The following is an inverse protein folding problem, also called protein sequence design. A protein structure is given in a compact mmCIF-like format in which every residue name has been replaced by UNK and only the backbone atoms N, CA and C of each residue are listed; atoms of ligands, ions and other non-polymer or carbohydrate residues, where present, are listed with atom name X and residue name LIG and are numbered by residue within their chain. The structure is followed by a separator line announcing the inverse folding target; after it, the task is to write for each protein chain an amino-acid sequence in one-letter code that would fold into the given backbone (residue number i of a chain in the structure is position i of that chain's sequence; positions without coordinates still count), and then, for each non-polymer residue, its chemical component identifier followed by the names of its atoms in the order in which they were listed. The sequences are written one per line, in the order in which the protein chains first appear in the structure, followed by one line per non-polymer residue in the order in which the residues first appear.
data_IF_264632043669
#
_entry.id   IF_264632043669
#
_cell.length_a   1.000
_cell.length_b   1.000
_cell.length_c   1.000
_cell.angle_alpha   90.00
_cell.angle_beta   90.00
_cell.angle_gamma   90.00
#
_symmetry.space_group_name_H-M   'P 1'
#
loop_
_entity.id
_entity.type
_entity.pdbx_description
1 polymer ?
#
# COMPACT_ATOMS: atom_id res chain seq x y z
N UNK A 1 -6.34 -13.91 19.44
CA UNK A 1 -7.11 -13.27 19.05
C UNK A 1 -7.16 -13.34 17.48
N UNK A 2 -8.09 -13.56 17.27
CA UNK A 2 -7.98 -14.13 15.51
C UNK A 2 -7.72 -12.94 14.65
N UNK A 3 -8.13 -11.86 14.75
CA UNK A 3 -7.79 -10.56 13.91
C UNK A 3 -6.21 -10.00 14.10
N UNK A 4 -5.77 -10.03 14.86
CA UNK A 4 -4.07 -9.80 14.91
C UNK A 4 -2.82 -10.69 14.56
N UNK A 5 -3.77 -12.11 14.78
CA UNK A 5 -3.48 -13.34 13.93
C UNK A 5 -3.56 -12.60 11.94
N UNK A 6 -4.21 -12.93 11.47
CA UNK A 6 -4.52 -11.86 10.27
C UNK A 6 -3.65 -10.85 10.09
N UNK A 7 -3.51 -9.55 10.75
CA UNK A 7 -2.75 -8.73 10.66
C UNK A 7 -1.40 -9.06 10.58
N UNK A 8 -0.93 -10.01 11.45
CA UNK A 8 0.47 -10.44 11.00
C UNK A 8 1.06 -11.36 9.83
N UNK A 9 -0.03 -12.26 9.37
CA UNK A 9 -0.06 -12.90 8.26
C UNK A 9 -0.21 -11.98 6.78
N UNK A 10 -0.78 -10.91 6.97
CA UNK A 10 -0.90 -10.07 6.24
C UNK A 10 0.31 -9.32 6.37
N UNK A 11 1.06 -8.97 6.93
CA UNK A 11 2.01 -8.16 7.48
C UNK A 11 3.26 -9.33 6.50
N UNK A 12 3.28 -10.11 7.19
CA UNK A 12 4.18 -11.42 6.66
C UNK A 12 3.89 -11.17 4.67
N UNK A 13 2.85 -11.38 4.29
CA UNK A 13 2.92 -11.07 2.61
C UNK A 13 2.70 -10.26 2.26
N UNK A 14 2.75 -8.83 2.74
CA UNK A 14 3.52 -7.55 2.52
C UNK A 14 5.48 -7.77 2.43
N UNK A 15 5.93 -8.10 3.65
CA UNK A 15 7.71 -8.33 3.09
C UNK A 15 7.68 -9.70 2.32
N UNK A 16 7.11 -10.75 2.22
CA UNK A 16 7.18 -11.63 1.28
C UNK A 16 7.41 -11.08 -0.26
N UNK A 17 5.98 -9.88 -0.58
CA UNK A 17 5.91 -9.61 -1.74
C UNK A 17 6.89 -8.44 -1.88
N UNK A 18 7.73 -7.65 -0.75
CA UNK A 18 8.50 -6.48 -1.44
C UNK A 18 10.05 -7.70 -1.14
N UNK A 19 10.10 -8.31 -0.50
CA UNK A 19 11.42 -9.35 -0.69
C UNK A 19 11.79 -9.31 -2.11
N UNK A 20 10.34 -10.25 -2.62
CA UNK A 20 10.18 -11.03 -4.32
C UNK A 20 8.62 -10.43 -5.13
N UNK A 21 9.22 -8.99 -5.27
CA UNK A 21 8.02 -8.41 -5.96
C UNK A 21 7.26 -8.87 -7.05
N UNK A 22 7.97 -10.42 -7.54
CA UNK A 22 7.15 -11.02 -8.74
C UNK A 22 5.99 -11.72 -8.13
N UNK A 23 6.40 -12.52 -7.17
CA UNK A 23 5.54 -13.72 -6.07
C UNK A 23 3.69 -13.43 -6.31
N UNK A 24 3.68 -12.48 -6.22
CA UNK A 24 2.19 -11.53 -6.22
C UNK A 24 2.40 -10.77 -6.95
N UNK A 25 0.83 -10.13 -7.42
CA UNK A 25 1.04 -9.11 -8.38
C UNK A 25 0.12 -8.51 -7.30
N UNK A 26 0.57 -7.29 -7.60
CA UNK A 26 -0.05 -5.47 -6.62
C UNK A 26 -1.39 -6.14 -6.63
N UNK A 27 -2.35 -6.29 -7.99
CA UNK A 27 -3.92 -6.20 -8.13
C UNK A 27 -4.17 -8.12 -7.11
N UNK A 28 -3.63 -9.05 -6.68
CA UNK A 28 -3.47 -10.00 -6.42
C UNK A 28 -3.50 -9.83 -4.60
N UNK A 29 -3.02 -8.79 -4.00
CA UNK A 29 -2.52 -8.20 -2.94
C UNK A 29 -3.40 -7.39 -2.49
N UNK A 30 -4.08 -6.30 -3.59
CA UNK A 30 -5.23 -5.47 -3.18
C UNK A 30 -6.57 -6.76 -3.17
N UNK A 31 -6.90 -7.20 -3.45
CA UNK A 31 -7.76 -8.20 -3.52
C UNK A 31 -7.74 -8.92 -2.38
N UNK A 32 -6.72 -10.00 -2.11
CA UNK A 32 -6.56 -10.20 -0.88
C UNK A 32 -7.03 -9.79 0.61
N UNK A 33 -6.10 -8.50 0.39
CA UNK A 33 -6.15 -7.32 1.62
C UNK A 33 -7.95 -7.16 1.64
N UNK A 34 -8.58 -6.76 0.26
CA UNK A 34 -9.86 -6.10 0.40
C UNK A 34 -11.08 -7.43 0.76
N UNK A 35 -10.50 -9.19 0.50
CA UNK A 35 -11.17 -10.13 0.53
C UNK A 35 -11.60 -10.33 2.11
N UNK A 36 -9.99 -10.02 2.62
CA UNK A 36 -9.90 -9.78 4.56
C UNK A 36 -11.06 -8.70 5.12
N UNK A 37 -11.29 -7.96 4.30
CA UNK A 37 -12.27 -7.03 4.91
C UNK A 37 -13.31 -7.46 5.06
N UNK A 38 -13.85 -8.29 4.24
CA UNK A 38 -15.23 -9.08 4.03
C UNK A 38 -15.58 -10.44 4.36
N UNK A 39 -15.04 -11.13 4.46
CA UNK A 39 -15.12 -12.48 4.12
C UNK A 39 -14.79 -13.06 5.82
N UNK A 40 -15.57 -14.30 6.40
CA UNK A 40 -15.30 -15.02 8.05
C UNK A 40 -13.75 -14.84 8.26
N UNK A 41 -13.63 -14.88 9.27
CA UNK A 41 -12.56 -14.40 10.15
C UNK A 41 -11.85 -15.38 10.41
N UNK A 42 -12.03 -16.66 10.59
CA UNK A 42 -11.68 -17.76 10.51
C UNK A 42 -11.19 -18.43 9.33
N UNK A 43 -12.02 -18.53 8.39
CA UNK A 43 -11.96 -18.85 7.07
C UNK A 43 -10.46 -18.21 6.52
N UNK A 44 -10.44 -16.30 6.32
CA UNK A 44 -9.53 -15.86 5.99
C UNK A 44 -8.24 -16.26 7.08
N UNK A 45 -8.47 -16.29 7.93
CA UNK A 45 -7.02 -16.95 8.75
C UNK A 45 -6.31 -17.85 8.23
N UNK A 46 -7.72 -19.34 7.84
CA UNK A 46 -6.89 -20.38 7.58
C UNK A 46 -6.26 -20.45 5.86
N UNK A 47 -6.56 -19.33 5.24
CA UNK A 47 -6.47 -19.39 3.69
C UNK A 47 -5.26 -18.42 3.47
N UNK A 48 -4.70 -17.70 4.66
CA UNK A 48 -4.08 -16.77 4.80
C UNK A 48 -2.56 -17.50 5.05
N UNK A 49 -2.50 -18.77 6.12
CA UNK A 49 -1.64 -19.59 6.14
C UNK A 49 -1.48 -20.47 5.85
N UNK A 50 -2.12 -20.85 4.24
CA UNK A 50 -2.24 -21.87 3.32
C UNK A 50 -1.61 -21.28 1.84
N UNK A 51 -1.73 -20.26 2.00
CA UNK A 51 -1.14 -19.04 1.00
C UNK A 51 -0.07 -18.91 1.50
N UNK A 52 0.74 -18.65 2.87
CA UNK A 52 1.80 -18.13 3.15
C UNK A 52 3.03 -19.60 3.10
N UNK A 53 2.26 -20.67 3.77
CA UNK A 53 2.37 -22.32 3.29
C UNK A 53 3.05 -22.37 2.32
N UNK A 54 2.88 -22.35 1.01
CA UNK A 54 2.63 -22.17 -0.21
C UNK A 54 3.53 -21.72 -0.75
N UNK A 55 3.74 -20.06 -0.95
CA UNK A 55 5.01 -19.21 -1.31
C UNK A 55 6.29 -19.29 -0.64
N UNK A 56 6.14 -20.55 0.65
CA UNK A 56 7.33 -20.71 1.36
C UNK A 56 7.97 -21.93 1.20
N UNK A 57 7.52 -22.88 0.63
CA UNK A 57 7.61 -24.01 0.05
C UNK A 57 7.60 -24.06 -1.92
N UNK A 58 7.49 -23.24 -2.60
CA UNK A 58 7.36 -23.08 -3.65
C UNK A 58 8.63 -22.75 -4.13
N UNK A 59 9.27 -23.07 -5.24
CA UNK A 59 10.37 -22.79 -5.92
C UNK A 59 10.02 -21.71 -7.35
N UNK A 60 9.53 -20.43 -6.76
CA UNK A 60 9.20 -19.77 -7.89
C UNK A 60 10.35 -18.98 -8.07
N UNK A 61 10.70 -19.30 -9.59
CA UNK A 61 11.59 -18.45 -10.02
C UNK A 61 11.44 -16.69 -10.04
N UNK A 62 11.73 -15.54 -9.70
CA UNK A 62 11.25 -14.56 -9.54
C UNK A 62 12.29 -13.50 -11.04
N UNK A 63 11.39 -13.25 -12.19
CA UNK A 63 12.33 -12.41 -13.02
C UNK A 63 13.19 -11.47 -12.11
N UNK A 64 14.32 -11.53 -12.62
CA UNK A 64 14.77 -9.98 -11.98
C UNK A 64 14.45 -8.80 -12.78
N UNK A 65 14.12 -8.08 -12.46
CA UNK A 65 13.98 -6.02 -12.39
C UNK A 65 12.87 -5.64 -13.11
N UNK A 66 12.55 -4.85 -12.37
CA UNK A 66 11.70 -3.71 -12.16
C UNK A 66 11.91 -2.76 -11.64
N UNK A 67 10.86 -1.40 -11.83
CA UNK A 67 11.53 -0.51 -10.98
C UNK A 67 10.66 -0.77 -9.47
N UNK A 68 10.95 -0.68 -7.98
CA UNK A 68 10.01 -0.53 -7.30
C UNK A 68 9.36 0.89 -7.02
N UNK A 69 8.03 0.36 -6.54
CA UNK A 69 6.89 1.26 -6.68
C UNK A 69 6.24 1.34 -5.68
N UNK A 70 6.21 2.15 -4.46
CA UNK A 70 5.21 2.46 -3.72
C UNK A 70 4.36 3.60 -3.82
N UNK A 71 3.02 2.42 -3.95
CA UNK A 71 1.38 3.36 -4.01
C UNK A 71 1.32 4.26 -2.77
N UNK A 72 0.97 5.28 -2.65
CA UNK A 72 0.37 6.32 -1.78
C UNK A 72 -0.78 6.74 -2.09
N UNK A 73 -1.68 6.71 -0.89
CA UNK A 73 -3.15 7.52 -1.45
C UNK A 73 -4.23 7.15 -0.50
N UNK A 74 -5.80 7.53 -0.79
CA UNK A 74 -6.83 7.27 0.09
C UNK A 74 -7.34 5.77 -0.67
N UNK A 75 -8.89 5.88 -0.52
CA UNK A 75 -8.96 4.65 -1.11
C UNK A 75 -8.79 4.40 -2.68
N UNK A 76 -8.45 3.35 -2.53
CA UNK A 76 -8.28 2.69 -4.26
C UNK A 76 -9.41 1.89 -4.67
N UNK A 77 -10.14 2.00 -5.31
CA UNK A 77 -11.35 0.40 -5.90
C UNK A 77 -10.96 0.11 -7.17
N UNK A 78 -10.22 0.76 -8.43
CA UNK A 78 -9.56 0.53 -9.40
C UNK A 78 -8.09 -0.46 -9.57
N UNK A 79 -8.69 -1.74 -9.63
CA UNK A 79 -8.00 -2.66 -10.11
C UNK A 79 -7.06 -2.33 -11.18
N UNK A 80 -7.22 -1.99 -12.20
CA UNK A 80 -6.99 -1.84 -13.33
C UNK A 80 -5.72 -0.85 -13.14
N UNK A 81 -5.58 -0.27 -12.42
CA UNK A 81 -3.65 0.73 -12.09
C UNK A 81 -3.16 -0.17 -11.95
N UNK A 82 -3.08 -0.88 -10.73
CA UNK A 82 -2.21 -2.00 -10.72
C UNK A 82 -1.39 -2.60 -12.07
N UNK A 83 -2.38 -3.24 -12.61
CA UNK A 83 -2.21 -3.44 -13.68
C UNK A 83 -1.47 -2.80 -14.50
N UNK A 84 -1.71 -1.71 -15.14
CA UNK A 84 -1.15 -0.90 -15.99
C UNK A 84 0.35 -0.29 -15.37
N UNK A 85 0.42 -0.15 -14.17
CA UNK A 85 1.57 -0.24 -13.56
C UNK A 85 2.95 -1.24 -13.82
N UNK A 86 2.63 -2.90 -13.29
CA UNK A 86 2.98 -3.60 -13.27
C UNK A 86 3.37 -3.77 -14.62
N UNK A 87 2.58 -3.99 -15.63
CA UNK A 87 2.61 -3.98 -17.56
C UNK A 87 3.44 -2.82 -17.49
N UNK A 88 3.77 -1.77 -17.17
CA UNK A 88 4.36 -0.76 -17.82
C UNK A 88 6.21 -0.90 -17.58
N UNK A 89 6.30 -1.95 -16.42
CA UNK A 89 7.71 -1.81 -16.00
C UNK A 89 8.09 -2.06 -14.42
N UNK A 90 6.90 -1.55 -13.85
CA UNK A 90 6.85 -1.52 -11.90
C UNK A 90 6.89 -2.24 -11.35
N UNK A 91 7.23 -2.60 -9.97
CA UNK A 91 6.39 -3.39 -9.30
C UNK A 91 6.48 -2.82 -8.21
N UNK A 92 4.71 -3.34 -7.50
CA UNK A 92 4.29 -2.40 -6.65
C UNK A 92 4.98 -3.61 -5.55
N UNK A 93 5.70 -2.53 -4.55
CA UNK A 93 6.69 -3.58 -3.24
C UNK A 93 5.63 -2.93 -2.30
N UNK A 94 4.83 -1.90 -2.02
CA UNK A 94 4.06 -1.71 -0.98
C UNK A 94 2.86 -0.76 -1.46
N UNK A 95 1.92 -0.83 -0.39
CA UNK A 95 0.94 0.43 -0.58
C UNK A 95 1.09 1.01 1.31
N UNK A 96 0.37 2.81 0.70
CA UNK A 96 -0.23 3.40 2.01
C UNK A 96 -1.70 3.38 1.39
N UNK A 97 -2.43 3.04 1.38
CA UNK A 97 -3.78 2.55 0.68
C UNK A 97 -4.70 2.33 2.33
N UNK A 98 -5.84 3.19 2.43
CA UNK A 98 -7.29 2.86 3.42
C UNK A 98 -7.24 1.40 3.22
N UNK A 99 -7.67 0.74 2.29
CA UNK A 99 -7.95 -0.59 1.88
C UNK A 99 -6.62 -1.46 1.63
N UNK A 100 -5.46 -0.81 1.87
CA UNK A 100 -4.40 -1.49 1.77
C UNK A 100 -3.40 -1.83 3.15
N UNK A 101 -2.77 -1.69 3.16
CA UNK A 101 -1.40 -1.64 4.32
C UNK A 101 -1.63 -0.93 5.71
N UNK A 102 -2.54 0.63 5.66
CA UNK A 102 -3.01 1.12 6.56
C UNK A 102 -4.22 0.37 7.29
N UNK A 103 -4.73 -0.83 7.17
CA UNK A 103 -5.92 -1.65 7.22
C UNK A 103 -5.10 -2.84 8.12
N UNK A 104 -3.84 -2.79 7.81
CA UNK A 104 -2.90 -3.92 8.44
C UNK A 104 -2.47 -3.88 9.74
N UNK A 105 -2.05 -1.85 9.48
CA UNK A 105 -1.19 -1.84 10.40
C UNK A 105 -1.91 -1.32 12.55
N UNK A 106 -1.04 -1.83 13.13
CA UNK A 106 -1.22 -1.95 14.59
C UNK A 106 -1.27 -3.40 14.76
N UNK A 107 -1.42 -3.57 16.10
CA UNK A 107 -2.44 -4.63 16.83
C UNK A 107 -3.18 -4.10 17.96
N UNK A 108 -4.73 -4.92 17.85
CA UNK A 108 -5.19 -4.77 19.33
C UNK A 108 -4.25 -5.09 20.70
N UNK A 109 -4.10 -4.47 21.41
CA UNK A 109 -3.02 -4.58 22.50
C UNK A 109 -3.94 -5.80 23.55
N UNK A 110 -3.48 -6.63 24.45
CA UNK A 110 -3.86 -7.06 25.45
C UNK A 110 -4.88 -6.45 26.39
N UNK A 111 -5.74 -6.25 26.88
CA UNK A 111 -6.33 -5.39 27.68
C UNK A 111 -7.75 -5.91 28.44
N UNK A 112 -8.17 -5.81 29.72
CA UNK A 112 -8.72 -6.32 30.07
C UNK A 112 -10.22 -5.27 29.56
N UNK A 113 -10.22 -4.37 29.14
CA UNK A 113 -11.38 -3.54 28.62
C UNK A 113 -11.05 -3.44 27.24
N UNK A 114 -11.62 -4.22 26.24
CA UNK A 114 -11.36 -4.13 24.87
C UNK A 114 -11.65 -2.92 24.56
N UNK A 115 -12.47 -1.92 24.47
CA UNK A 115 -13.04 -0.86 23.82
C UNK A 115 -11.74 0.15 23.93
N UNK A 116 -10.98 0.04 25.06
CA UNK A 116 -10.14 0.90 25.40
C UNK A 116 -9.07 -0.09 24.50
N UNK A 117 -8.95 -0.82 24.20
CA UNK A 117 -7.55 -1.56 23.44
C UNK A 117 -8.08 -1.64 21.87
N UNK A 118 -8.70 -1.44 21.56
CA UNK A 118 -9.79 -0.85 20.06
C UNK A 118 -8.98 0.62 20.16
N UNK A 119 -9.64 1.59 20.66
CA UNK A 119 -8.93 2.88 20.62
C UNK A 119 -7.84 3.41 21.00
N UNK A 120 -6.67 2.27 21.81
CA UNK A 120 -5.22 2.82 21.45
C UNK A 120 -4.71 2.39 20.54
N UNK A 121 -5.53 1.02 19.85
CA UNK A 121 -4.97 0.99 18.92
C UNK A 121 -5.21 2.02 17.29
N UNK A 122 -6.49 2.09 17.53
CA UNK A 122 -6.84 3.36 16.57
C UNK A 122 -6.13 4.84 16.63
N UNK A 123 -5.87 5.35 17.86
CA UNK A 123 -5.38 6.37 18.12
C UNK A 123 -3.59 6.87 17.72
N UNK A 124 -3.00 5.10 17.74
CA UNK A 124 -1.55 4.66 17.37
C UNK A 124 -0.89 4.42 16.23
N UNK A 125 -2.03 3.54 15.29
CA UNK A 125 -1.90 3.33 14.19
C UNK A 125 -1.31 4.69 13.48
N UNK A 126 -0.76 4.55 12.38
CA UNK A 126 -0.17 5.17 11.02
C UNK A 126 -1.28 6.06 11.17
N UNK A 127 -0.45 7.36 10.59
CA UNK A 127 -0.89 8.70 10.13
C UNK A 127 -1.52 8.85 9.28
N UNK A 128 -2.78 9.17 9.19
CA UNK A 128 -3.88 8.94 7.99
C UNK A 128 -4.02 10.99 7.66
N UNK A 129 -4.25 10.92 6.61
CA UNK A 129 -5.11 12.28 6.27
C UNK A 129 -6.39 13.03 7.28
N UNK A 130 -7.01 12.04 7.15
CA UNK A 130 -8.32 12.70 8.39
C UNK A 130 -8.09 12.38 9.90
N UNK A 131 -7.31 11.82 9.81
CA UNK A 131 -6.24 12.25 11.61
C UNK A 131 -5.50 12.89 11.40
N UNK A 132 -5.44 14.16 11.00
CA UNK A 132 -4.04 14.90 11.17
C UNK A 132 -3.76 15.02 12.75
N UNK A 133 -2.19 15.28 12.48
CA UNK A 133 -1.73 15.12 14.26
C UNK A 133 -0.32 16.61 13.98
N UNK A 134 0.32 16.27 12.79
CA UNK A 134 0.97 17.52 12.50
C UNK A 134 1.55 17.81 10.99
N UNK A 135 1.98 18.91 10.43
CA UNK A 135 2.25 19.21 9.14
C UNK A 135 2.79 18.15 8.29
N UNK A 136 3.82 17.92 8.83
CA UNK A 136 4.48 16.79 8.10
C UNK A 136 4.99 15.57 8.75
N UNK A 137 3.79 14.54 9.36
CA UNK A 137 3.39 13.66 9.45
C UNK A 137 3.21 12.64 8.76
N UNK A 138 2.41 13.32 7.71
CA UNK A 138 2.35 12.63 6.42
C UNK A 138 3.60 12.10 5.49
N UNK A 139 4.18 13.31 5.53
CA UNK A 139 5.60 13.27 4.81
C UNK A 139 6.67 12.15 5.34
N UNK A 140 6.72 12.21 6.16
CA UNK A 140 7.92 11.46 7.20
C UNK A 140 7.15 9.62 7.09
N UNK A 141 6.14 9.75 7.77
CA UNK A 141 5.37 8.33 6.86
C UNK A 141 5.97 7.93 5.81
N UNK A 142 5.16 8.27 4.46
CA UNK A 142 5.46 8.16 3.39
C UNK A 142 6.87 7.69 3.06
N UNK A 143 7.79 8.73 2.84
CA UNK A 143 9.36 8.95 3.17
C UNK A 143 10.02 8.22 4.03
N UNK A 144 9.79 7.49 5.50
CA UNK A 144 9.94 6.30 6.20
C UNK A 144 9.64 4.67 5.12
N UNK A 145 8.26 4.62 4.31
CA UNK A 145 8.04 3.06 3.86
C UNK A 145 8.91 3.69 2.84
N UNK A 146 9.05 4.53 2.20
CA UNK A 146 10.10 4.30 1.02
C UNK A 146 11.39 3.94 1.21
N UNK A 147 11.90 4.54 2.27
CA UNK A 147 13.11 4.33 3.02
C UNK A 147 13.33 2.83 2.83
N UNK A 148 12.07 2.12 3.81
CA UNK A 148 12.03 0.71 4.12
C UNK A 148 11.77 -0.05 3.14
N UNK A 149 11.50 -0.04 2.12
CA UNK A 149 10.79 -0.97 0.84
C UNK A 149 11.90 -0.75 -0.11
N UNK A 150 13.06 0.64 0.12
CA UNK A 150 14.09 0.60 -0.71
C UNK A 150 13.59 0.45 -2.46
N UNK A 151 12.17 1.96 -2.56
CA UNK A 151 11.74 2.22 -3.59
C UNK A 151 12.25 2.97 -4.62
N UNK A 152 12.26 2.68 -5.87
CA UNK A 152 12.77 3.54 -6.99
C UNK A 152 11.65 4.76 -7.20
N UNK A 153 10.61 4.58 -6.92
CA UNK A 153 9.78 5.76 -6.89
C UNK A 153 8.12 5.92 -6.22
N UNK A 154 7.37 6.56 -6.03
CA UNK A 154 6.47 6.83 -5.52
C UNK A 154 4.90 7.14 -6.37
N UNK A 155 4.43 6.63 -6.56
CA UNK A 155 2.62 7.26 -7.14
C UNK A 155 2.00 7.29 -5.87
N UNK A 156 1.43 8.60 -6.18
CA UNK A 156 -0.08 9.03 -5.57
C UNK A 156 -0.86 8.86 -6.69
N UNK A 157 -2.04 8.10 -5.68
CA UNK A 157 -3.62 8.06 -5.79
C UNK A 157 -4.19 8.69 -5.03
N UNK A 158 -4.97 9.85 -6.02
CA UNK A 158 -5.60 10.71 -4.95
C UNK A 158 -6.79 10.87 -5.63
N UNK A 159 -8.43 10.45 -4.53
CA UNK A 159 -9.38 11.14 -5.56
C UNK A 159 -9.71 12.73 -5.47
N UNK A 160 -10.28 12.96 -6.30
CA UNK A 160 -10.06 14.51 -6.98
C UNK A 160 -11.46 14.92 -5.94
N UNK A 161 -10.59 15.97 -4.97
CA UNK A 161 -11.68 17.01 -4.25
C UNK A 161 -11.33 16.43 -3.08
N UNK A 162 -10.58 15.57 -3.19
CA UNK A 162 -10.15 15.24 -1.37
C UNK A 162 -9.25 16.41 -1.15
N UNK A 163 -9.90 16.86 -0.26
CA UNK A 163 -8.98 18.21 0.42
C UNK A 163 -7.78 17.63 1.37
N UNK A 164 -8.16 16.69 2.66
CA UNK A 164 -7.56 16.26 3.28
C UNK A 164 -5.85 15.47 2.46
N UNK A 165 -6.56 14.77 1.25
CA UNK A 165 -4.88 14.84 0.43
C UNK A 165 -4.26 15.53 -0.07
N UNK A 166 -4.91 16.61 -0.99
CA UNK A 166 -4.78 17.78 -1.55
C UNK A 166 -3.46 18.23 -0.55
N UNK A 167 -3.81 18.83 0.69
CA UNK A 167 -3.13 19.86 1.41
C UNK A 167 -2.06 18.83 1.97
N UNK A 168 -2.07 18.07 2.17
CA UNK A 168 -0.62 16.91 2.92
C UNK A 168 0.52 17.18 1.56
N UNK A 169 -0.03 16.65 0.08
CA UNK A 169 0.32 16.61 -1.12
C UNK A 169 1.25 17.60 -1.37
N UNK A 170 1.85 18.85 -1.08
CA UNK A 170 3.31 19.96 -1.63
C UNK A 170 3.73 18.95 -0.81
N UNK A 171 3.50 18.82 1.04
CA UNK A 171 4.47 18.79 1.61
C UNK A 171 5.21 17.32 1.48
N UNK A 172 4.40 16.20 1.33
CA UNK A 172 5.02 15.22 1.25
C UNK A 172 6.31 15.06 -0.10
N UNK A 173 5.98 15.57 -1.12
CA UNK A 173 6.16 15.62 -2.33
C UNK A 173 7.73 16.95 -2.03
N UNK A 174 7.14 17.78 -1.81
CA UNK A 174 9.38 18.31 -1.11
C UNK A 174 10.01 17.49 -0.21
N UNK A 175 9.44 16.64 0.45
CA UNK A 175 10.29 15.96 1.61
C UNK A 175 10.44 14.64 0.73
N UNK A 176 10.20 14.21 -0.28
CA UNK A 176 10.61 13.14 -1.15
C UNK A 176 11.64 13.85 -2.01
N UNK A 177 11.56 14.68 -2.34
CA UNK A 177 12.54 15.49 -3.85
C UNK A 177 13.24 15.72 -3.25
N UNK A 178 13.55 16.45 -1.60
CA UNK A 178 14.50 16.78 -1.14
C UNK A 178 15.69 15.26 -0.87
N UNK A 179 15.39 14.26 -0.93
CA UNK A 179 16.00 12.76 -0.71
C UNK A 179 15.87 12.32 -1.88
N UNK A 180 15.98 13.10 -3.26
CA UNK A 180 16.15 12.32 -4.93
C UNK A 180 15.40 11.55 -4.93
N UNK A 181 13.86 11.01 -4.15
CA UNK A 181 13.06 10.02 -4.84
C UNK A 181 11.89 10.65 -5.25
N UNK A 182 11.48 10.29 -6.97
CA UNK A 182 11.35 10.48 -7.81
C UNK A 182 9.80 10.29 -7.48
N UNK A 183 8.51 11.07 -7.62
CA UNK A 183 7.49 11.12 -7.29
C UNK A 183 6.57 11.50 -8.52
N UNK A 184 5.22 10.99 -8.19
CA UNK A 184 3.75 11.07 -9.34
C UNK A 184 2.70 11.08 -8.76
N UNK A 185 1.95 12.36 -8.84
CA UNK A 185 0.79 11.66 -8.61
C UNK A 185 -0.61 12.17 -9.68
N UNK A 186 -1.49 11.18 -9.72
CA UNK A 186 -2.69 10.86 -10.35
C UNK A 186 -3.63 11.64 -9.64
N UNK A 187 -4.62 12.22 -10.06
CA UNK A 187 -5.93 12.51 -9.27
C UNK A 187 -7.32 11.56 -9.91
N UNK A 188 -7.48 10.77 -9.53
CA UNK A 188 -8.29 9.70 -9.95
C UNK A 188 -9.96 10.44 -9.52
N UNK A 189 -10.98 10.54 -10.75
CA UNK A 189 -12.40 10.65 -10.68
C UNK A 189 -13.18 9.31 -10.50
N UNK A 190 -14.35 9.04 -10.18
CA UNK A 190 -15.25 7.70 -10.25
C UNK A 190 -14.95 7.13 -11.62
N UNK A 191 -14.26 7.21 -12.75
CA UNK A 191 -13.62 6.74 -13.56
C UNK A 191 -12.34 7.18 -14.25
N UNK A 192 -11.09 6.20 -14.56
CA UNK A 192 -9.90 6.37 -14.72
C UNK A 192 -9.80 7.40 -15.76
N UNK A 193 -8.82 8.55 -16.14
CA UNK A 193 -8.41 9.02 -17.27
C UNK A 193 -8.44 7.82 -18.02
N UNK A 194 -8.72 8.23 -19.35
CA UNK A 194 -8.70 7.18 -20.54
C UNK A 194 -7.59 6.31 -20.38
N UNK A 195 -7.88 4.99 -20.05
CA UNK A 195 -6.45 4.32 -20.25
C UNK A 195 -5.33 4.55 -20.64
N UNK A 196 -5.41 4.86 -21.93
CA UNK A 196 -3.85 5.19 -22.20
C UNK A 196 -3.33 6.52 -22.01
N UNK A 197 -3.79 7.18 -21.39
CA UNK A 197 -3.38 8.57 -20.92
C UNK A 197 -2.67 8.49 -19.48
N UNK A 198 -3.16 7.31 -18.76
CA UNK A 198 -2.85 6.39 -17.38
C UNK A 198 -1.42 5.69 -17.46
N UNK A 199 -2.06 5.07 -18.85
CA UNK A 199 -0.56 4.46 -19.17
C UNK A 199 0.61 4.77 -19.66
N UNK A 200 0.48 5.96 -20.63
CA UNK A 200 1.62 6.40 -21.36
C UNK A 200 2.53 7.03 -20.05
N UNK A 201 1.48 7.52 -19.33
CA UNK A 201 2.13 8.55 -17.87
C UNK A 201 3.02 7.87 -16.64
N UNK A 202 2.51 6.44 -16.75
CA UNK A 202 3.19 5.19 -16.01
C UNK A 202 4.13 5.39 -16.91
N UNK A 203 4.49 4.77 -17.88
CA UNK A 203 5.19 4.27 -18.61
C UNK A 203 6.42 5.53 -18.73
N UNK A 204 6.36 6.66 -19.38
CA UNK A 204 7.45 7.63 -18.82
C UNK A 204 7.86 8.03 -17.69
N UNK A 205 7.38 7.57 -16.75
CA UNK A 205 7.66 7.65 -15.27
C UNK A 205 8.58 7.13 -14.71
N UNK A 206 8.24 5.44 -14.86
CA UNK A 206 9.35 4.09 -14.78
C UNK A 206 10.29 4.42 -15.76
N UNK A 207 9.93 5.06 -16.68
CA UNK A 207 11.47 4.70 -17.77
C UNK A 207 12.54 6.01 -17.41
N UNK A 208 11.47 6.99 -16.65
CA UNK A 208 13.11 7.95 -16.12
C UNK A 208 13.77 7.33 -14.52
N UNK A 209 12.94 6.65 -13.79
CA UNK A 209 13.27 5.91 -12.77
C UNK A 209 14.85 5.08 -13.19
#
# INVERSE_FOLDING_TARGET
MTINRIRRLLRDLYDMKCQQPSLLSGSDLNAIVKGCMIMDRHEVRDMLEDLLGYFRTSDIKVPPGGKRILLAGGLCNMPDIFEIIETSGGFIVSDDFCTGSRYVDGQVPIHDDMMVAIADRYAKRVVCPAKHSALYSRGDHVLRLAREKDVDGVIFLYLKFCDPHAFDYPYMKDMLDNEDIPSMLFEIEDQLPSEGQFKTRCEAFIEML
#
